data_IF_159476180944
#
_entry.id   IF_159476180944
#
_cell.length_a   1.000
_cell.length_b   1.000
_cell.length_c   1.000
_cell.angle_alpha   90.00
_cell.angle_beta   90.00
_cell.angle_gamma   90.00
#
_symmetry.space_group_name_H-M   'P 1'
#
loop_
_entity.id
_entity.type
_entity.pdbx_description
1 polymer ?
2 non-polymer ?
3 water ?
#
# COMPACT_ATOMS: atom_id res chain seq x y z
N UNK A 18 -26.35 32.54 -12.21
CA UNK A 18 -27.13 32.21 -13.44
C UNK A 18 -26.63 33.05 -14.62
N UNK A 19 -27.06 32.71 -15.86
CA UNK A 19 -27.96 31.65 -16.32
C UNK A 19 -27.70 30.21 -15.88
N UNK A 20 -28.79 29.50 -15.57
CA UNK A 20 -28.74 28.12 -15.15
C UNK A 20 -29.43 27.23 -16.19
N UNK A 21 -29.09 27.42 -17.47
CA UNK A 21 -29.67 26.61 -18.52
C UNK A 21 -28.89 25.30 -18.64
N UNK A 22 -29.57 24.15 -18.49
CA UNK A 22 -28.88 22.86 -18.58
C UNK A 22 -28.07 22.68 -19.86
N UNK A 23 -26.86 22.17 -19.70
CA UNK A 23 -25.95 21.91 -20.82
C UNK A 23 -25.30 20.56 -20.57
N UNK A 24 -25.20 19.74 -21.61
CA UNK A 24 -24.57 18.42 -21.50
C UNK A 24 -23.23 18.47 -22.25
N UNK A 25 -22.15 18.10 -21.56
CA UNK A 25 -20.87 18.11 -22.26
C UNK A 25 -20.94 17.07 -23.37
N UNK A 26 -20.57 17.50 -24.58
CA UNK A 26 -20.58 16.63 -25.74
C UNK A 26 -19.79 17.32 -26.82
N UNK A 27 -19.49 16.61 -27.91
CA UNK A 27 -18.70 17.17 -29.00
C UNK A 27 -18.58 16.11 -30.11
N UNK A 28 -18.32 16.58 -31.32
CA UNK A 28 -18.15 15.68 -32.43
C UNK A 28 -16.78 15.06 -32.13
N UNK A 29 -16.72 13.72 -32.16
CA UNK A 29 -15.50 12.97 -31.85
C UNK A 29 -14.31 13.35 -32.72
N UNK A 30 -13.12 13.04 -32.21
CA UNK A 30 -11.88 13.29 -32.92
C UNK A 30 -11.82 12.50 -34.24
N UNK A 31 -11.30 13.14 -35.27
CA UNK A 31 -11.14 12.53 -36.57
C UNK A 31 -9.72 12.86 -37.02
N UNK A 32 -9.08 11.93 -37.71
CA UNK A 32 -7.71 12.14 -38.19
C UNK A 32 -6.66 12.33 -37.09
N UNK A 33 -7.03 12.03 -35.85
CA UNK A 33 -6.12 12.20 -34.72
C UNK A 33 -5.91 13.67 -34.45
N UNK A 34 -6.95 14.44 -34.76
CA UNK A 34 -6.96 15.86 -34.53
C UNK A 34 -7.87 16.09 -33.34
N UNK A 35 -7.57 17.11 -32.53
CA UNK A 35 -8.38 17.45 -31.36
C UNK A 35 -9.79 17.85 -31.78
N UNK A 36 -10.83 17.37 -31.08
CA UNK A 36 -12.18 17.77 -31.48
C UNK A 36 -12.43 19.22 -31.05
N UNK A 37 -13.55 19.78 -31.47
CA UNK A 37 -13.86 21.14 -31.08
C UNK A 37 -15.30 21.12 -30.58
N UNK A 38 -15.50 21.76 -29.44
CA UNK A 38 -16.81 21.79 -28.79
C UNK A 38 -17.73 22.87 -29.34
N UNK A 39 -17.16 23.78 -30.13
CA UNK A 39 -17.98 24.85 -30.67
C UNK A 39 -17.69 26.20 -30.04
N UNK A 40 -17.73 27.24 -30.86
CA UNK A 40 -17.47 28.60 -30.42
C UNK A 40 -18.28 28.93 -29.17
N UNK A 41 -19.50 28.42 -29.14
CA UNK A 41 -20.42 28.66 -28.04
C UNK A 41 -19.93 28.06 -26.73
N UNK A 42 -19.60 26.78 -26.74
CA UNK A 42 -19.13 26.09 -25.55
C UNK A 42 -17.73 26.56 -25.17
N UNK A 43 -16.89 26.73 -26.18
CA UNK A 43 -15.53 27.17 -25.93
C UNK A 43 -15.55 28.46 -25.13
N UNK A 44 -16.44 29.38 -25.50
CA UNK A 44 -16.53 30.66 -24.80
C UNK A 44 -16.92 30.47 -23.34
N UNK A 45 -17.97 29.70 -23.07
CA UNK A 45 -18.41 29.47 -21.71
C UNK A 45 -17.30 28.80 -20.90
N UNK A 46 -16.63 27.83 -21.53
CA UNK A 46 -15.54 27.10 -20.91
C UNK A 46 -14.48 28.06 -20.40
N UNK A 47 -13.92 28.82 -21.32
CA UNK A 47 -12.88 29.79 -21.00
C UNK A 47 -13.32 30.81 -19.98
N UNK A 48 -14.57 31.27 -20.09
CA UNK A 48 -15.10 32.26 -19.16
C UNK A 48 -14.86 31.81 -17.72
N UNK A 49 -14.82 30.51 -17.49
CA UNK A 49 -14.58 29.98 -16.16
C UNK A 49 -13.37 29.08 -16.11
N UNK A 50 -13.17 28.44 -14.97
CA UNK A 50 -12.04 27.55 -14.80
C UNK A 50 -12.55 26.17 -15.23
N UNK A 51 -12.44 25.91 -16.54
CA UNK A 51 -12.89 24.64 -17.13
C UNK A 51 -12.24 24.36 -18.48
N UNK A 52 -11.92 23.10 -18.72
CA UNK A 52 -11.29 22.70 -19.98
C UNK A 52 -11.62 21.26 -20.35
N UNK A 53 -11.40 20.92 -21.61
CA UNK A 53 -11.66 19.56 -22.08
C UNK A 53 -10.44 19.03 -22.83
N UNK A 54 -9.44 19.88 -23.01
CA UNK A 54 -8.20 19.50 -23.70
C UNK A 54 -6.97 19.97 -22.92
N UNK A 55 -5.86 19.29 -23.13
CA UNK A 55 -4.62 19.68 -22.48
C UNK A 55 -3.75 20.38 -23.52
N UNK A 56 -2.46 20.09 -23.52
CA UNK A 56 -1.55 20.73 -24.49
C UNK A 56 -1.64 20.06 -25.86
N UNK A 57 -2.39 20.68 -26.77
CA UNK A 57 -2.56 20.12 -28.11
C UNK A 57 -1.31 20.28 -28.97
N UNK A 58 -0.35 21.06 -28.48
CA UNK A 58 0.88 21.29 -29.21
C UNK A 58 1.87 20.16 -29.08
N UNK A 59 1.67 19.27 -28.10
CA UNK A 59 2.57 18.12 -27.92
C UNK A 59 1.76 16.82 -27.91
N UNK A 60 2.44 15.71 -28.19
CA UNK A 60 1.82 14.40 -28.22
C UNK A 60 1.63 13.86 -26.81
N UNK A 61 0.68 14.45 -26.08
CA UNK A 61 0.41 14.05 -24.72
C UNK A 61 -1.06 13.69 -24.54
N UNK A 62 -1.29 12.72 -23.67
CA UNK A 62 -2.62 12.24 -23.34
C UNK A 62 -2.74 12.24 -21.82
N UNK A 63 -3.93 12.57 -21.35
CA UNK A 63 -4.19 12.62 -19.91
C UNK A 63 -5.36 11.68 -19.66
N UNK A 64 -5.11 10.62 -18.89
CA UNK A 64 -6.16 9.65 -18.55
C UNK A 64 -6.98 10.03 -17.30
N UNK A 65 -8.30 10.04 -17.43
CA UNK A 65 -9.17 10.32 -16.28
C UNK A 65 -10.20 9.22 -16.23
N UNK A 66 -10.75 8.98 -15.04
CA UNK A 66 -11.76 7.95 -14.84
C UNK A 66 -12.95 8.45 -14.03
N UNK A 67 -14.14 7.94 -14.33
CA UNK A 67 -15.32 8.29 -13.53
C UNK A 67 -15.61 6.99 -12.79
N UNK A 68 -15.73 7.09 -11.47
CA UNK A 68 -15.97 5.90 -10.68
C UNK A 68 -17.19 6.10 -9.79
N UNK A 69 -18.31 5.48 -10.16
CA UNK A 69 -19.53 5.58 -9.40
C UNK A 69 -19.84 4.32 -8.60
N UNK A 70 -19.33 3.19 -9.09
CA UNK A 70 -19.50 1.89 -8.41
C UNK A 70 -18.39 0.97 -8.92
N UNK A 71 -18.18 -0.12 -8.20
CA UNK A 71 -17.14 -1.06 -8.55
C UNK A 71 -17.72 -2.33 -9.12
N UNK A 72 -17.09 -2.85 -10.17
CA UNK A 72 -17.55 -4.09 -10.77
C UNK A 72 -16.41 -5.10 -10.89
N UNK A 73 -15.40 -4.96 -10.03
CA UNK A 73 -14.29 -5.89 -10.01
C UNK A 73 -12.98 -5.66 -10.77
N UNK A 74 -12.85 -4.59 -11.54
CA UNK A 74 -11.62 -4.41 -12.33
C UNK A 74 -10.70 -3.26 -11.96
N UNK A 75 -11.14 -2.39 -11.04
CA UNK A 75 -10.32 -1.24 -10.67
C UNK A 75 -8.94 -1.64 -10.16
N UNK A 76 -8.84 -2.75 -9.40
CA UNK A 76 -7.50 -3.17 -8.92
C UNK A 76 -6.54 -3.42 -10.10
N UNK A 77 -7.05 -4.07 -11.15
CA UNK A 77 -6.24 -4.37 -12.33
C UNK A 77 -5.90 -3.08 -13.08
N UNK A 78 -6.85 -2.13 -13.12
CA UNK A 78 -6.58 -0.87 -13.79
C UNK A 78 -5.43 -0.17 -13.04
N UNK A 79 -5.45 -0.23 -11.71
CA UNK A 79 -4.40 0.39 -10.91
C UNK A 79 -3.07 -0.34 -11.16
N UNK A 80 -3.13 -1.66 -11.30
CA UNK A 80 -1.93 -2.47 -11.59
C UNK A 80 -1.35 -2.09 -12.94
N UNK A 81 -2.23 -1.89 -13.91
CA UNK A 81 -1.82 -1.52 -15.25
C UNK A 81 -1.15 -0.15 -15.23
N UNK A 82 -1.80 0.82 -14.61
CA UNK A 82 -1.26 2.17 -14.51
C UNK A 82 0.12 2.18 -13.85
N UNK A 83 0.27 1.36 -12.80
CA UNK A 83 1.54 1.26 -12.09
C UNK A 83 2.60 0.68 -13.02
N UNK A 84 2.24 -0.41 -13.69
CA UNK A 84 3.13 -1.08 -14.63
C UNK A 84 3.69 -0.10 -15.67
N UNK A 85 2.81 0.69 -16.29
CA UNK A 85 3.23 1.67 -17.29
C UNK A 85 3.70 2.99 -16.69
N UNK A 86 3.68 3.06 -15.36
CA UNK A 86 4.12 4.26 -14.66
C UNK A 86 3.31 5.50 -15.06
N UNK A 87 1.99 5.35 -15.16
CA UNK A 87 1.13 6.47 -15.54
C UNK A 87 0.25 6.95 -14.38
N UNK A 88 0.07 8.27 -14.28
CA UNK A 88 -0.76 8.84 -13.20
C UNK A 88 -2.19 9.09 -13.68
N UNK A 89 -3.14 8.38 -13.09
CA UNK A 89 -4.53 8.57 -13.46
C UNK A 89 -5.22 9.59 -12.55
N UNK A 90 -6.35 10.11 -13.02
CA UNK A 90 -7.14 11.05 -12.23
C UNK A 90 -8.51 10.38 -12.17
N UNK A 91 -8.88 9.95 -10.96
CA UNK A 91 -10.12 9.24 -10.73
C UNK A 91 -11.18 10.13 -10.07
N UNK A 92 -12.24 10.41 -10.82
CA UNK A 92 -13.36 11.22 -10.35
C UNK A 92 -14.34 10.27 -9.68
N UNK A 93 -14.41 10.37 -8.36
CA UNK A 93 -15.25 9.48 -7.58
C UNK A 93 -16.49 10.09 -6.95
N UNK A 94 -17.50 9.24 -6.74
CA UNK A 94 -18.73 9.70 -6.09
C UNK A 94 -18.66 9.31 -4.62
N UNK A 95 -19.66 9.78 -3.85
CA UNK A 95 -19.72 9.49 -2.44
C UNK A 95 -19.95 8.01 -2.22
N UNK A 96 -20.84 7.44 -3.03
CA UNK A 96 -21.10 6.01 -2.91
C UNK A 96 -19.84 5.19 -3.19
N UNK A 97 -19.06 5.62 -4.19
CA UNK A 97 -17.86 4.87 -4.52
C UNK A 97 -16.86 4.89 -3.38
N UNK A 98 -16.62 6.08 -2.82
CA UNK A 98 -15.65 6.19 -1.74
C UNK A 98 -16.05 5.38 -0.51
N UNK A 99 -17.33 5.39 -0.18
CA UNK A 99 -17.84 4.65 0.98
C UNK A 99 -17.87 3.14 0.77
N UNK A 100 -18.12 2.71 -0.47
CA UNK A 100 -18.15 1.28 -0.75
C UNK A 100 -16.76 0.69 -0.95
N UNK A 101 -15.82 1.52 -1.39
CA UNK A 101 -14.47 1.06 -1.70
C UNK A 101 -13.35 1.88 -1.03
N UNK A 102 -13.33 1.93 0.31
CA UNK A 102 -12.25 2.74 0.90
C UNK A 102 -10.82 2.29 0.53
N UNK A 103 -10.62 0.99 0.40
CA UNK A 103 -9.31 0.44 0.07
C UNK A 103 -8.82 0.82 -1.33
N UNK A 104 -9.71 0.88 -2.31
CA UNK A 104 -9.30 1.28 -3.66
C UNK A 104 -8.91 2.76 -3.61
N UNK A 105 -9.70 3.54 -2.87
CA UNK A 105 -9.43 4.95 -2.68
C UNK A 105 -8.03 5.10 -2.03
N UNK A 106 -7.75 4.27 -1.03
CA UNK A 106 -6.44 4.32 -0.38
C UNK A 106 -5.33 3.95 -1.39
N UNK A 107 -5.60 2.95 -2.24
CA UNK A 107 -4.59 2.58 -3.25
C UNK A 107 -4.34 3.73 -4.23
N UNK A 108 -5.42 4.39 -4.68
CA UNK A 108 -5.26 5.51 -5.62
C UNK A 108 -4.31 6.55 -5.03
N UNK A 109 -4.56 6.88 -3.76
CA UNK A 109 -3.75 7.85 -3.04
C UNK A 109 -2.34 7.29 -2.83
N UNK A 110 -2.23 6.09 -2.25
CA UNK A 110 -0.89 5.54 -2.01
C UNK A 110 -0.09 5.33 -3.27
N UNK A 111 -0.76 5.09 -4.39
CA UNK A 111 -0.01 4.85 -5.62
C UNK A 111 0.26 6.01 -6.56
N UNK A 112 0.09 7.23 -6.04
CA UNK A 112 0.42 8.41 -6.83
C UNK A 112 -0.62 9.03 -7.74
N UNK A 113 -1.85 8.53 -7.67
CA UNK A 113 -2.89 9.07 -8.53
C UNK A 113 -3.63 10.25 -7.91
N UNK A 114 -4.43 10.93 -8.73
CA UNK A 114 -5.19 12.07 -8.27
C UNK A 114 -6.64 11.66 -8.11
N UNK A 115 -7.24 12.05 -6.99
CA UNK A 115 -8.63 11.73 -6.76
C UNK A 115 -9.44 12.99 -7.03
N UNK A 116 -10.31 12.94 -8.04
CA UNK A 116 -11.13 14.08 -8.41
C UNK A 116 -12.52 13.96 -7.81
N UNK A 117 -13.30 15.03 -7.93
CA UNK A 117 -14.63 15.06 -7.35
C UNK A 117 -15.74 14.83 -8.38
N UNK A 118 -16.57 13.83 -8.13
CA UNK A 118 -17.69 13.54 -9.02
C UNK A 118 -19.01 13.71 -8.24
N UNK A 119 -18.91 14.43 -7.11
CA UNK A 119 -20.03 14.75 -6.19
C UNK A 119 -20.47 13.56 -5.34
N UNK A 120 -21.03 13.85 -4.17
CA UNK A 120 -21.44 12.79 -3.26
C UNK A 120 -22.56 11.89 -3.75
N UNK A 121 -23.69 12.48 -4.15
CA UNK A 121 -24.82 11.70 -4.61
C UNK A 121 -24.96 11.65 -6.11
N UNK A 122 -24.01 12.23 -6.84
CA UNK A 122 -24.06 12.21 -8.31
C UNK A 122 -25.39 12.80 -8.82
N UNK A 123 -25.81 13.95 -8.28
CA UNK A 123 -27.07 14.55 -8.73
C UNK A 123 -26.82 15.48 -9.92
N UNK A 124 -27.91 15.99 -10.48
CA UNK A 124 -27.80 16.95 -11.57
C UNK A 124 -27.60 18.23 -10.77
N UNK A 125 -26.38 18.78 -10.80
CA UNK A 125 -26.06 19.99 -10.05
C UNK A 125 -26.86 21.24 -10.44
N UNK A 126 -27.47 21.24 -11.62
CA UNK A 126 -28.23 22.44 -12.03
C UNK A 126 -29.55 22.52 -11.26
N UNK A 127 -29.89 21.43 -10.57
CA UNK A 127 -31.11 21.41 -9.77
C UNK A 127 -30.75 21.67 -8.30
N UNK A 128 -29.53 22.12 -8.05
CA UNK A 128 -29.09 22.33 -6.68
C UNK A 128 -28.73 23.76 -6.33
N UNK A 129 -28.94 24.13 -5.07
CA UNK A 129 -28.61 25.46 -4.59
C UNK A 129 -27.11 25.48 -4.29
N UNK A 130 -26.51 26.66 -4.27
CA UNK A 130 -25.08 26.80 -3.98
C UNK A 130 -24.73 26.04 -2.71
N UNK A 131 -25.64 26.13 -1.75
CA UNK A 131 -25.51 25.49 -0.45
C UNK A 131 -25.39 23.98 -0.62
N UNK A 132 -26.30 23.44 -1.40
CA UNK A 132 -26.34 22.01 -1.67
C UNK A 132 -25.11 21.59 -2.46
N UNK A 133 -24.74 22.41 -3.45
CA UNK A 133 -23.58 22.13 -4.26
C UNK A 133 -22.35 22.01 -3.39
N UNK A 134 -22.20 22.95 -2.46
CA UNK A 134 -21.05 22.96 -1.55
C UNK A 134 -20.97 21.67 -0.74
N UNK A 135 -22.11 21.21 -0.23
CA UNK A 135 -22.12 20.00 0.58
C UNK A 135 -21.89 18.76 -0.29
N UNK A 136 -22.45 18.78 -1.49
CA UNK A 136 -22.28 17.67 -2.41
C UNK A 136 -20.78 17.44 -2.71
N UNK A 137 -20.02 18.52 -2.86
CA UNK A 137 -18.60 18.40 -3.16
C UNK A 137 -17.72 18.21 -1.93
N UNK A 138 -17.95 19.00 -0.89
CA UNK A 138 -17.12 18.88 0.31
C UNK A 138 -17.18 17.50 0.96
N UNK A 139 -18.39 16.92 1.02
CA UNK A 139 -18.56 15.62 1.65
C UNK A 139 -17.73 14.52 1.00
N UNK A 140 -17.45 14.64 -0.29
CA UNK A 140 -16.61 13.65 -0.98
C UNK A 140 -15.17 13.79 -0.44
N UNK A 141 -14.67 15.03 -0.38
CA UNK A 141 -13.31 15.26 0.14
C UNK A 141 -13.22 14.87 1.62
N UNK A 142 -14.29 15.14 2.36
CA UNK A 142 -14.35 14.82 3.79
C UNK A 142 -14.17 13.31 3.99
N UNK A 143 -14.80 12.53 3.12
CA UNK A 143 -14.72 11.08 3.22
C UNK A 143 -13.37 10.54 2.73
N UNK A 144 -12.86 11.12 1.66
CA UNK A 144 -11.56 10.73 1.10
C UNK A 144 -10.49 11.05 2.16
N UNK A 145 -10.59 12.22 2.79
CA UNK A 145 -9.63 12.59 3.81
C UNK A 145 -9.66 11.61 4.99
N UNK A 146 -10.86 11.23 5.42
CA UNK A 146 -10.97 10.29 6.52
C UNK A 146 -10.12 9.06 6.18
N UNK A 147 -10.16 8.65 4.91
CA UNK A 147 -9.42 7.48 4.44
C UNK A 147 -7.92 7.68 4.19
N UNK A 148 -7.58 8.79 3.53
CA UNK A 148 -6.19 9.03 3.15
C UNK A 148 -5.34 10.01 3.92
N UNK A 149 -5.98 10.86 4.73
CA UNK A 149 -5.23 11.87 5.46
C UNK A 149 -4.66 12.90 4.50
N UNK A 150 -5.19 12.94 3.28
CA UNK A 150 -4.70 13.86 2.26
C UNK A 150 -5.81 14.50 1.44
N UNK A 151 -5.43 15.41 0.56
CA UNK A 151 -6.42 16.09 -0.27
C UNK A 151 -5.74 16.70 -1.49
N UNK A 152 -6.15 16.24 -2.66
CA UNK A 152 -5.64 16.71 -3.94
C UNK A 152 -6.15 18.11 -4.29
N UNK A 153 -5.56 18.69 -5.33
CA UNK A 153 -6.03 19.97 -5.81
C UNK A 153 -7.49 19.68 -6.16
N UNK A 154 -8.33 20.71 -6.13
CA UNK A 154 -9.76 20.55 -6.41
C UNK A 154 -10.15 20.49 -7.89
N UNK A 155 -10.61 19.32 -8.34
CA UNK A 155 -11.06 19.11 -9.73
C UNK A 155 -12.50 18.58 -9.72
N UNK A 156 -13.32 19.09 -10.62
CA UNK A 156 -14.69 18.64 -10.66
C UNK A 156 -15.15 18.15 -12.02
N UNK A 157 -15.82 17.00 -12.01
CA UNK A 157 -16.41 16.50 -13.24
C UNK A 157 -17.91 16.38 -12.87
N UNK A 158 -18.76 17.23 -13.46
CA UNK A 158 -20.20 17.25 -13.20
C UNK A 158 -20.86 15.89 -13.41
N UNK A 159 -21.74 15.50 -12.46
CA UNK A 159 -22.41 14.20 -12.61
C UNK A 159 -23.28 14.27 -13.87
N UNK A 160 -23.29 13.19 -14.66
CA UNK A 160 -24.06 13.15 -15.91
C UNK A 160 -23.52 14.07 -16.99
N UNK A 161 -22.40 14.72 -16.71
CA UNK A 161 -21.81 15.63 -17.69
C UNK A 161 -22.67 16.86 -17.89
N UNK A 162 -23.62 17.04 -16.99
CA UNK A 162 -24.54 18.17 -17.05
C UNK A 162 -24.10 19.34 -16.19
N UNK A 163 -24.05 20.51 -16.81
CA UNK A 163 -23.68 21.74 -16.13
C UNK A 163 -24.49 22.93 -16.68
N UNK A 164 -24.10 24.12 -16.27
CA UNK A 164 -24.74 25.36 -16.71
C UNK A 164 -23.76 26.46 -16.34
N UNK A 165 -24.03 27.70 -16.74
CA UNK A 165 -23.13 28.78 -16.39
C UNK A 165 -23.13 28.99 -14.88
N UNK A 166 -24.30 28.81 -14.28
CA UNK A 166 -24.45 28.95 -12.84
C UNK A 166 -23.55 27.94 -12.11
N UNK A 167 -23.62 26.66 -12.50
CA UNK A 167 -22.81 25.61 -11.90
C UNK A 167 -21.31 25.89 -12.05
N UNK A 168 -20.89 26.32 -13.24
CA UNK A 168 -19.49 26.64 -13.46
C UNK A 168 -19.06 27.78 -12.55
N UNK A 169 -19.90 28.82 -12.47
CA UNK A 169 -19.61 29.98 -11.64
C UNK A 169 -19.54 29.61 -10.16
N UNK A 170 -20.54 28.87 -9.71
CA UNK A 170 -20.62 28.48 -8.31
C UNK A 170 -19.52 27.49 -7.88
N UNK A 171 -19.21 26.50 -8.70
CA UNK A 171 -18.15 25.57 -8.31
C UNK A 171 -16.79 26.25 -8.39
N UNK A 172 -16.65 27.21 -9.31
CA UNK A 172 -15.40 27.94 -9.46
C UNK A 172 -15.20 28.81 -8.22
N UNK A 173 -16.28 29.42 -7.77
CA UNK A 173 -16.27 30.26 -6.58
C UNK A 173 -15.92 29.38 -5.38
N UNK A 174 -16.20 28.08 -5.48
CA UNK A 174 -15.89 27.14 -4.41
C UNK A 174 -14.45 26.60 -4.51
N UNK A 175 -13.74 27.03 -5.55
CA UNK A 175 -12.36 26.60 -5.71
C UNK A 175 -12.09 25.44 -6.65
N UNK A 176 -13.14 24.97 -7.33
CA UNK A 176 -12.94 23.84 -8.24
C UNK A 176 -12.61 24.17 -9.69
N UNK A 177 -11.79 23.31 -10.24
CA UNK A 177 -11.37 23.38 -11.63
C UNK A 177 -12.26 22.32 -12.28
N UNK A 178 -13.13 22.71 -13.20
CA UNK A 178 -14.00 21.75 -13.83
C UNK A 178 -13.29 21.09 -15.01
N UNK A 179 -13.23 19.76 -14.97
CA UNK A 179 -12.56 19.02 -16.02
C UNK A 179 -13.54 18.22 -16.86
N UNK A 180 -13.59 18.53 -18.16
CA UNK A 180 -14.44 17.77 -19.07
C UNK A 180 -13.48 16.76 -19.74
N UNK A 181 -13.76 16.39 -20.99
CA UNK A 181 -12.94 15.41 -21.71
C UNK A 181 -13.07 15.59 -23.22
N UNK A 182 -12.21 14.89 -23.97
CA UNK A 182 -12.22 14.99 -25.44
C UNK A 182 -12.23 13.59 -26.08
N UNK A 183 -12.18 12.56 -25.24
CA UNK A 183 -12.24 11.17 -25.68
C UNK A 183 -13.07 10.39 -24.69
N UNK A 184 -14.08 9.68 -25.22
CA UNK A 184 -14.97 8.84 -24.41
C UNK A 184 -15.75 7.92 -25.36
N UNK A 185 -16.16 6.77 -24.85
CA UNK A 185 -16.93 5.84 -25.64
C UNK A 185 -17.77 5.02 -24.66
N UNK A 186 -18.62 4.13 -25.18
CA UNK A 186 -19.49 3.34 -24.33
C UNK A 186 -18.77 2.14 -23.67
N UNK A 187 -18.25 2.36 -22.47
CA UNK A 187 -17.57 1.33 -21.71
C UNK A 187 -18.21 1.33 -20.31
N UNK A 188 -19.51 1.62 -20.30
CA UNK A 188 -20.24 1.70 -19.06
C UNK A 188 -21.58 0.95 -19.11
N UNK A 189 -21.87 0.31 -20.24
CA UNK A 189 -23.10 -0.47 -20.33
C UNK A 189 -22.81 -1.90 -19.87
N UNK A 190 -23.29 -2.23 -18.68
CA UNK A 190 -23.08 -3.55 -18.11
C UNK A 190 -23.88 -4.64 -18.82
N UNK A 191 -25.01 -4.27 -19.40
CA UNK A 191 -25.84 -5.26 -20.09
C UNK A 191 -25.31 -5.60 -21.48
N UNK A 192 -24.27 -4.89 -21.92
CA UNK A 192 -23.70 -5.15 -23.23
C UNK A 192 -22.21 -4.86 -23.26
N UNK A 193 -21.46 -5.67 -22.52
CA UNK A 193 -20.01 -5.49 -22.41
C UNK A 193 -19.30 -6.11 -23.62
N UNK A 194 -19.01 -5.26 -24.60
CA UNK A 194 -18.40 -5.70 -25.87
C UNK A 194 -17.01 -6.31 -25.87
N UNK A 195 -16.23 -6.13 -24.80
CA UNK A 195 -14.93 -6.76 -24.80
C UNK A 195 -13.71 -5.88 -25.06
N UNK A 196 -12.55 -6.51 -24.99
CA UNK A 196 -11.26 -5.83 -25.15
C UNK A 196 -11.04 -4.98 -26.40
N UNK A 197 -11.20 -5.59 -27.59
CA UNK A 197 -11.03 -4.91 -28.87
C UNK A 197 -11.83 -3.61 -29.01
N UNK A 198 -13.11 -3.68 -28.66
CA UNK A 198 -13.98 -2.52 -28.75
C UNK A 198 -13.37 -1.27 -28.12
N UNK A 199 -12.97 -1.40 -26.85
CA UNK A 199 -12.39 -0.31 -26.07
C UNK A 199 -11.01 0.11 -26.61
N UNK A 200 -10.16 -0.88 -26.86
CA UNK A 200 -8.82 -0.62 -27.37
C UNK A 200 -8.87 0.20 -28.68
N UNK A 201 -9.68 -0.26 -29.65
CA UNK A 201 -9.78 0.44 -30.92
C UNK A 201 -10.24 1.87 -30.75
N UNK A 202 -11.19 2.10 -29.85
CA UNK A 202 -11.64 3.48 -29.63
C UNK A 202 -10.50 4.33 -29.07
N UNK A 203 -9.72 3.75 -28.17
CA UNK A 203 -8.62 4.49 -27.55
C UNK A 203 -7.51 4.84 -28.54
N UNK A 204 -7.29 3.96 -29.51
CA UNK A 204 -6.28 4.15 -30.55
C UNK A 204 -6.76 5.10 -31.62
N UNK A 205 -8.01 4.92 -32.05
CA UNK A 205 -8.59 5.76 -33.09
C UNK A 205 -8.84 7.20 -32.69
N UNK A 206 -9.33 7.43 -31.49
CA UNK A 206 -9.62 8.80 -31.07
C UNK A 206 -8.42 9.55 -30.51
N UNK A 207 -7.28 8.87 -30.43
CA UNK A 207 -6.07 9.50 -29.92
C UNK A 207 -5.70 10.76 -30.71
N UNK A 208 -5.34 11.81 -29.97
CA UNK A 208 -4.92 13.07 -30.54
C UNK A 208 -4.10 13.84 -29.52
N UNK A 209 -3.29 14.79 -29.99
CA UNK A 209 -2.45 15.60 -29.12
C UNK A 209 -3.34 16.37 -28.14
N UNK A 210 -2.96 16.33 -26.86
CA UNK A 210 -3.71 17.04 -25.84
C UNK A 210 -5.01 16.37 -25.36
N UNK A 211 -5.25 15.13 -25.80
CA UNK A 211 -6.47 14.43 -25.43
C UNK A 211 -6.66 14.13 -23.95
N UNK A 212 -7.89 14.34 -23.49
CA UNK A 212 -8.23 14.04 -22.13
C UNK A 212 -9.22 12.89 -22.22
N UNK A 213 -8.73 11.70 -21.90
CA UNK A 213 -9.54 10.49 -21.93
C UNK A 213 -10.43 10.39 -20.70
N UNK A 214 -11.65 9.90 -20.92
CA UNK A 214 -12.62 9.65 -19.84
C UNK A 214 -12.93 8.16 -19.94
N UNK A 215 -12.45 7.39 -18.98
CA UNK A 215 -12.69 5.96 -19.00
C UNK A 215 -13.42 5.52 -17.74
N UNK A 216 -14.09 4.38 -17.85
CA UNK A 216 -14.77 3.75 -16.73
C UNK A 216 -13.96 2.47 -16.52
N UNK A 217 -14.15 1.81 -15.38
CA UNK A 217 -13.41 0.60 -15.01
C UNK A 217 -14.35 -0.54 -14.65
N UNK A 218 -15.59 -0.45 -15.14
CA UNK A 218 -16.61 -1.43 -14.83
C UNK A 218 -16.87 -2.48 -15.92
N UNK A 219 -16.41 -2.22 -17.14
CA UNK A 219 -16.64 -3.14 -18.24
C UNK A 219 -15.58 -4.24 -18.42
N UNK A 220 -16.03 -5.40 -18.89
CA UNK A 220 -15.13 -6.53 -19.11
C UNK A 220 -13.90 -6.19 -19.96
N UNK A 221 -12.74 -6.69 -19.50
CA UNK A 221 -11.44 -6.49 -20.16
C UNK A 221 -10.99 -5.06 -20.33
N UNK A 222 -11.59 -4.13 -19.61
CA UNK A 222 -11.21 -2.74 -19.77
C UNK A 222 -9.76 -2.46 -19.36
N UNK A 223 -9.27 -3.19 -18.36
CA UNK A 223 -7.90 -3.01 -17.90
C UNK A 223 -6.91 -3.51 -18.96
N UNK A 224 -7.27 -4.64 -19.58
CA UNK A 224 -6.42 -5.22 -20.61
C UNK A 224 -6.39 -4.27 -21.83
N UNK A 225 -7.55 -3.73 -22.20
CA UNK A 225 -7.65 -2.80 -23.32
C UNK A 225 -6.77 -1.57 -23.04
N UNK A 226 -6.83 -1.07 -21.80
CA UNK A 226 -6.04 0.08 -21.39
C UNK A 226 -4.54 -0.25 -21.46
N UNK A 227 -4.20 -1.43 -20.95
CA UNK A 227 -2.81 -1.91 -20.95
C UNK A 227 -2.24 -1.84 -22.38
N UNK A 228 -2.93 -2.46 -23.33
CA UNK A 228 -2.51 -2.49 -24.72
C UNK A 228 -2.49 -1.11 -25.36
N UNK A 229 -3.50 -0.30 -25.05
CA UNK A 229 -3.57 1.04 -25.61
C UNK A 229 -2.40 1.92 -25.14
N UNK A 230 -2.03 1.82 -23.88
CA UNK A 230 -0.90 2.60 -23.39
C UNK A 230 0.39 2.08 -24.03
N UNK A 231 0.53 0.76 -24.14
CA UNK A 231 1.73 0.18 -24.77
C UNK A 231 1.83 0.70 -26.19
N UNK A 232 0.74 0.61 -26.96
CA UNK A 232 0.78 1.07 -28.35
C UNK A 232 0.80 2.57 -28.55
N UNK A 233 0.13 3.31 -27.67
CA UNK A 233 0.16 4.77 -27.79
C UNK A 233 1.58 5.29 -27.44
N UNK A 234 2.23 4.65 -26.48
CA UNK A 234 3.59 5.07 -26.12
C UNK A 234 4.49 4.80 -27.32
N UNK A 235 4.32 3.63 -27.93
CA UNK A 235 5.09 3.26 -29.11
C UNK A 235 4.87 4.27 -30.23
N UNK A 236 3.69 4.89 -30.26
CA UNK A 236 3.38 5.88 -31.28
C UNK A 236 3.98 7.25 -31.00
N UNK A 237 4.62 7.41 -29.84
CA UNK A 237 5.20 8.70 -29.51
C UNK A 237 4.45 9.55 -28.52
N UNK A 238 3.39 9.00 -27.91
CA UNK A 238 2.61 9.75 -26.92
C UNK A 238 3.17 9.65 -25.51
N UNK A 239 3.14 10.76 -24.78
CA UNK A 239 3.56 10.76 -23.38
C UNK A 239 2.25 10.97 -22.60
N UNK A 240 2.07 10.19 -21.52
CA UNK A 240 0.89 10.27 -20.67
C UNK A 240 1.21 11.10 -19.42
N UNK A 241 0.45 12.17 -19.21
CA UNK A 241 0.64 13.02 -18.04
C UNK A 241 -0.64 13.11 -17.20
N UNK A 242 -0.52 13.74 -16.04
CA UNK A 242 -1.66 13.87 -15.14
C UNK A 242 -2.37 15.20 -15.30
N UNK A 243 -3.54 15.32 -14.67
CA UNK A 243 -4.29 16.57 -14.72
C UNK A 243 -3.52 17.68 -13.96
N UNK A 244 -2.79 17.32 -12.90
CA UNK A 244 -1.98 18.31 -12.16
C UNK A 244 -0.89 18.80 -13.10
N UNK A 245 -0.29 17.86 -13.85
CA UNK A 245 0.76 18.20 -14.82
C UNK A 245 0.15 19.22 -15.77
N UNK A 246 -1.03 18.89 -16.28
CA UNK A 246 -1.75 19.76 -17.22
C UNK A 246 -1.92 21.15 -16.64
N UNK A 247 -2.37 21.23 -15.39
CA UNK A 247 -2.54 22.54 -14.77
C UNK A 247 -1.22 23.26 -14.54
N UNK A 248 -0.23 22.56 -14.01
CA UNK A 248 1.04 23.22 -13.75
C UNK A 248 1.73 23.67 -15.01
N UNK A 249 1.67 22.85 -16.05
CA UNK A 249 2.33 23.20 -17.28
C UNK A 249 1.69 24.36 -18.02
N UNK A 250 0.37 24.41 -18.02
CA UNK A 250 -0.30 25.51 -18.72
C UNK A 250 -0.02 26.80 -17.95
N UNK A 251 0.14 26.68 -16.65
CA UNK A 251 0.40 27.84 -15.82
C UNK A 251 1.82 28.35 -16.04
N UNK A 252 2.68 27.50 -16.59
CA UNK A 252 4.06 27.89 -16.86
C UNK A 252 4.11 28.93 -17.98
N UNK A 253 3.49 28.70 -19.05
N UNK B 18 23.72 -24.31 -3.82
CA UNK B 18 22.90 -25.56 -3.85
C UNK B 18 22.86 -26.18 -5.25
N UNK B 19 22.89 -22.45 -4.58
CA UNK B 19 23.94 -21.46 -4.37
C UNK B 19 24.13 -21.14 -2.89
N UNK B 20 25.37 -20.81 -2.53
CA UNK B 20 25.67 -20.40 -1.16
C UNK B 20 26.12 -18.95 -1.26
N UNK B 21 25.36 -18.16 -1.99
CA UNK B 21 25.65 -16.73 -2.13
C UNK B 21 25.04 -16.02 -0.93
N UNK B 22 25.86 -15.29 -0.15
CA UNK B 22 25.30 -14.61 1.01
C UNK B 22 24.17 -13.64 0.59
N UNK B 23 23.21 -13.45 1.49
CA UNK B 23 22.09 -12.56 1.23
C UNK B 23 21.72 -11.98 2.57
N UNK B 24 21.62 -10.66 2.64
CA UNK B 24 21.23 -10.01 3.89
C UNK B 24 19.74 -9.69 3.83
N UNK B 25 18.97 -10.16 4.80
CA UNK B 25 17.55 -9.86 4.75
C UNK B 25 17.37 -8.35 4.89
N UNK B 26 16.62 -7.77 3.94
CA UNK B 26 16.35 -6.34 3.89
C UNK B 26 15.20 -6.05 2.95
N UNK B 27 14.65 -4.84 3.01
CA UNK B 27 13.51 -4.49 2.17
C UNK B 27 13.23 -3.00 2.34
N UNK B 28 12.55 -2.41 1.34
CA UNK B 28 12.19 -1.01 1.48
C UNK B 28 11.11 -1.05 2.55
N UNK B 29 11.21 -0.15 3.52
CA UNK B 29 10.26 -0.09 4.62
C UNK B 29 8.83 0.09 4.17
N UNK B 30 7.91 -0.26 5.07
CA UNK B 30 6.49 -0.12 4.83
C UNK B 30 6.15 1.37 4.73
N UNK B 31 5.31 1.72 3.77
CA UNK B 31 4.90 3.10 3.60
C UNK B 31 3.37 3.15 3.63
N UNK B 32 2.82 4.21 4.19
CA UNK B 32 1.36 4.34 4.25
C UNK B 32 0.61 3.16 4.87
N UNK B 33 1.30 2.39 5.70
CA UNK B 33 0.75 1.22 6.38
C UNK B 33 0.39 0.07 5.48
N UNK B 34 1.10 -0.04 4.36
CA UNK B 34 0.88 -1.13 3.43
C UNK B 34 2.06 -2.06 3.69
N UNK B 35 1.85 -3.38 3.58
CA UNK B 35 2.95 -4.32 3.82
C UNK B 35 4.10 -4.02 2.86
N UNK B 36 5.35 -4.31 3.24
CA UNK B 36 6.48 -4.05 2.34
C UNK B 36 6.62 -5.25 1.40
N UNK B 37 7.47 -5.10 0.39
CA UNK B 37 7.70 -6.23 -0.51
C UNK B 37 9.20 -6.29 -0.77
N UNK B 38 9.76 -7.49 -0.60
CA UNK B 38 11.20 -7.70 -0.79
C UNK B 38 11.60 -7.94 -2.25
N UNK B 39 10.62 -7.96 -3.15
CA UNK B 39 10.92 -8.21 -4.54
C UNK B 39 10.76 -9.67 -4.93
N UNK B 40 10.46 -9.91 -6.20
CA UNK B 40 10.25 -11.26 -6.72
C UNK B 40 11.42 -12.18 -6.43
N UNK B 41 12.62 -11.67 -6.63
CA UNK B 41 13.84 -12.44 -6.39
C UNK B 41 13.84 -13.07 -4.99
N UNK B 42 13.74 -12.21 -3.99
CA UNK B 42 13.74 -12.65 -2.62
C UNK B 42 12.46 -13.41 -2.27
N UNK B 43 11.33 -12.94 -2.79
CA UNK B 43 10.05 -13.61 -2.54
C UNK B 43 10.09 -15.05 -3.05
N UNK B 44 10.70 -15.24 -4.22
CA UNK B 44 10.79 -16.56 -4.84
C UNK B 44 11.73 -17.50 -4.11
N UNK B 45 12.88 -16.98 -3.68
CA UNK B 45 13.82 -17.81 -2.95
C UNK B 45 13.22 -18.22 -1.62
N UNK B 46 12.64 -17.25 -0.94
CA UNK B 46 12.01 -17.46 0.37
C UNK B 46 10.89 -18.48 0.31
N UNK B 47 9.93 -18.23 -0.57
CA UNK B 47 8.79 -19.12 -0.76
C UNK B 47 9.29 -20.53 -1.09
N UNK B 48 10.41 -20.61 -1.78
CA UNK B 48 10.98 -21.89 -2.18
C UNK B 48 11.29 -22.82 -0.99
N UNK B 49 11.62 -22.23 0.16
CA UNK B 49 11.94 -22.99 1.36
C UNK B 49 10.98 -22.72 2.50
N UNK B 50 9.83 -22.15 2.14
CA UNK B 50 8.78 -21.83 3.11
C UNK B 50 9.10 -20.80 4.19
N UNK B 51 10.12 -19.99 3.97
CA UNK B 51 10.47 -18.95 4.93
C UNK B 51 9.52 -17.77 4.66
N UNK B 52 9.32 -16.88 5.62
CA UNK B 52 8.42 -15.75 5.41
C UNK B 52 8.81 -14.55 6.25
N UNK B 53 8.35 -13.37 5.83
CA UNK B 53 8.61 -12.14 6.56
C UNK B 53 7.29 -11.49 6.90
N UNK B 54 6.20 -12.08 6.41
CA UNK B 54 4.87 -11.54 6.67
C UNK B 54 3.86 -12.61 7.10
N UNK B 55 2.88 -12.17 7.89
CA UNK B 55 1.82 -13.05 8.35
C UNK B 55 0.59 -12.80 7.45
N UNK B 56 -0.62 -12.90 8.01
CA UNK B 56 -1.84 -12.67 7.22
C UNK B 56 -2.11 -11.19 7.03
N UNK B 57 -1.80 -10.72 5.83
CA UNK B 57 -1.94 -9.31 5.47
C UNK B 57 -3.38 -8.92 5.12
N UNK B 58 -4.30 -9.86 5.27
CA UNK B 58 -5.70 -9.60 4.98
C UNK B 58 -6.46 -9.34 6.27
N UNK B 59 -5.73 -9.09 7.34
CA UNK B 59 -6.34 -8.78 8.63
C UNK B 59 -5.39 -7.91 9.43
N UNK B 60 -5.97 -7.05 10.28
CA UNK B 60 -5.17 -6.16 11.12
C UNK B 60 -4.48 -6.92 12.25
N UNK B 61 -3.49 -7.71 11.87
CA UNK B 61 -2.75 -8.50 12.83
C UNK B 61 -1.26 -8.18 12.78
N UNK B 62 -0.64 -8.12 13.96
CA UNK B 62 0.78 -7.89 14.10
C UNK B 62 1.34 -9.03 14.97
N UNK B 63 2.58 -9.45 14.68
CA UNK B 63 3.24 -10.53 15.41
C UNK B 63 4.53 -9.97 15.96
N UNK B 64 4.70 -10.01 17.28
CA UNK B 64 5.92 -9.49 17.87
C UNK B 64 7.04 -10.55 18.04
N UNK B 65 8.24 -10.22 17.56
CA UNK B 65 9.39 -11.10 17.69
C UNK B 65 10.53 -10.28 18.28
N UNK B 66 11.45 -10.94 18.95
CA UNK B 66 12.60 -10.27 19.55
C UNK B 66 13.90 -11.00 19.24
N UNK B 67 14.99 -10.25 19.11
CA UNK B 67 16.32 -10.87 18.92
C UNK B 67 17.01 -10.61 20.26
N UNK B 68 17.54 -11.65 20.88
CA UNK B 68 18.19 -11.53 22.18
C UNK B 68 19.60 -12.11 22.22
N UNK B 69 20.60 -11.25 22.09
CA UNK B 69 21.98 -11.70 22.10
C UNK B 69 22.65 -11.48 23.43
N UNK B 70 22.17 -10.48 24.17
CA UNK B 70 22.70 -10.16 25.49
C UNK B 70 21.66 -9.33 26.23
N UNK B 71 21.85 -9.20 27.53
CA UNK B 71 20.92 -8.47 28.38
C UNK B 71 21.49 -7.12 28.84
N UNK B 72 20.65 -6.09 28.81
CA UNK B 72 21.06 -4.76 29.24
C UNK B 72 20.11 -4.27 30.33
N UNK B 73 19.39 -5.20 30.96
CA UNK B 73 18.50 -4.88 32.06
C UNK B 73 17.05 -4.51 31.79
N UNK B 74 16.55 -4.68 30.56
CA UNK B 74 15.16 -4.30 30.28
C UNK B 74 14.20 -5.40 29.93
N UNK B 75 14.70 -6.62 29.72
CA UNK B 75 13.80 -7.69 29.34
C UNK B 75 12.73 -8.01 30.38
N UNK B 76 13.06 -7.93 31.68
CA UNK B 76 12.03 -8.23 32.70
C UNK B 76 10.82 -7.28 32.46
N UNK B 77 11.12 -6.01 32.16
CA UNK B 77 10.08 -5.03 31.90
C UNK B 77 9.36 -5.37 30.60
N UNK B 78 10.11 -5.78 29.58
CA UNK B 78 9.47 -6.16 28.32
C UNK B 78 8.47 -7.30 28.58
N UNK B 79 8.87 -8.26 29.40
CA UNK B 79 8.02 -9.40 29.73
C UNK B 79 6.79 -8.96 30.55
N UNK B 80 6.97 -8.02 31.48
CA UNK B 80 5.83 -7.53 32.27
C UNK B 80 4.86 -6.83 31.36
N UNK B 81 5.41 -6.06 30.41
CA UNK B 81 4.56 -5.34 29.47
C UNK B 81 3.73 -6.30 28.62
N UNK B 82 4.36 -7.36 28.08
CA UNK B 82 3.63 -8.33 27.25
C UNK B 82 2.54 -9.06 28.05
N UNK B 83 2.83 -9.33 29.32
CA UNK B 83 1.87 -9.99 30.20
C UNK B 83 0.66 -9.08 30.44
N UNK B 84 0.93 -7.81 30.68
CA UNK B 84 -0.14 -6.85 30.93
C UNK B 84 -1.13 -6.82 29.74
N UNK B 85 -0.58 -6.78 28.52
CA UNK B 85 -1.39 -6.73 27.31
C UNK B 85 -1.80 -8.11 26.84
N UNK B 86 -1.32 -9.13 27.55
CA UNK B 86 -1.61 -10.52 27.21
C UNK B 86 -1.24 -10.81 25.74
N UNK B 87 -0.03 -10.40 25.35
CA UNK B 87 0.45 -10.61 23.99
C UNK B 87 1.56 -11.65 24.05
N UNK B 88 1.57 -12.59 23.12
CA UNK B 88 2.60 -13.63 23.12
C UNK B 88 3.75 -13.27 22.18
N UNK B 89 4.94 -13.09 22.77
CA UNK B 89 6.11 -12.77 21.99
C UNK B 89 6.91 -14.00 21.59
N UNK B 90 7.78 -13.83 20.59
CA UNK B 90 8.66 -14.91 20.12
C UNK B 90 10.05 -14.32 20.25
N UNK B 91 10.86 -14.91 21.13
CA UNK B 91 12.19 -14.42 21.40
C UNK B 91 13.26 -15.31 20.80
N UNK B 92 13.98 -14.76 19.83
CA UNK B 92 15.05 -15.48 19.14
C UNK B 92 16.34 -15.28 19.93
N UNK B 93 16.72 -16.34 20.64
CA UNK B 93 17.90 -16.27 21.50
C UNK B 93 19.15 -16.95 20.98
N UNK B 94 20.29 -16.42 21.40
CA UNK B 94 21.60 -16.99 21.07
C UNK B 94 22.06 -17.85 22.26
N UNK B 95 23.14 -18.62 22.07
CA UNK B 95 23.67 -19.45 23.14
C UNK B 95 24.14 -18.66 24.35
N UNK B 96 24.82 -17.54 24.08
CA UNK B 96 25.30 -16.68 25.16
C UNK B 96 24.16 -16.10 26.02
N UNK B 97 23.07 -15.69 25.37
CA UNK B 97 21.94 -15.11 26.08
C UNK B 97 21.33 -16.15 27.03
N UNK B 98 21.13 -17.36 26.51
CA UNK B 98 20.56 -18.45 27.29
C UNK B 98 21.47 -18.79 28.50
N UNK B 99 22.76 -18.97 28.28
CA UNK B 99 23.70 -19.28 29.37
C UNK B 99 23.85 -18.12 30.33
N UNK B 100 23.73 -16.89 29.82
CA UNK B 100 23.85 -15.74 30.69
C UNK B 100 22.57 -15.37 31.46
N UNK B 101 21.42 -15.66 30.86
CA UNK B 101 20.14 -15.31 31.48
C UNK B 101 19.13 -16.45 31.65
N UNK B 102 19.50 -17.53 32.36
CA UNK B 102 18.60 -18.69 32.60
C UNK B 102 17.20 -18.33 33.11
N UNK B 103 17.14 -17.42 34.08
CA UNK B 103 15.88 -17.04 34.66
C UNK B 103 14.97 -16.29 33.69
N UNK B 104 15.54 -15.45 32.83
CA UNK B 104 14.73 -14.76 31.83
C UNK B 104 14.20 -15.80 30.84
N UNK B 105 15.02 -16.81 30.53
CA UNK B 105 14.61 -17.88 29.61
C UNK B 105 13.44 -18.63 30.25
N UNK B 106 13.56 -18.87 31.55
CA UNK B 106 12.53 -19.55 32.31
C UNK B 106 11.22 -18.73 32.31
N UNK B 107 11.33 -17.42 32.49
CA UNK B 107 10.13 -16.55 32.50
C UNK B 107 9.44 -16.59 31.14
N UNK B 108 10.23 -16.49 30.07
CA UNK B 108 9.66 -16.54 28.72
C UNK B 108 8.82 -17.80 28.59
N UNK B 109 9.39 -18.92 29.00
CA UNK B 109 8.71 -20.21 28.93
C UNK B 109 7.50 -20.25 29.86
N UNK B 110 7.70 -19.89 31.12
CA UNK B 110 6.60 -19.91 32.10
C UNK B 110 5.44 -18.98 31.76
N UNK B 111 5.74 -17.85 31.12
CA UNK B 111 4.72 -16.86 30.80
C UNK B 111 4.05 -16.94 29.41
N UNK B 112 4.18 -18.10 28.79
CA UNK B 112 3.53 -18.36 27.51
C UNK B 112 4.20 -17.95 26.22
N UNK B 113 5.43 -17.45 26.29
CA UNK B 113 6.11 -17.00 25.08
C UNK B 113 6.85 -18.11 24.34
N UNK B 114 7.20 -17.84 23.09
CA UNK B 114 7.92 -18.79 22.24
C UNK B 114 9.40 -18.45 22.17
N UNK B 115 10.24 -19.46 22.35
CA UNK B 115 11.68 -19.25 22.27
C UNK B 115 12.14 -19.76 20.90
N UNK B 116 12.61 -18.84 20.05
CA UNK B 116 13.07 -19.18 18.70
C UNK B 116 14.58 -19.34 18.72
N UNK B 117 15.16 -19.83 17.64
CA UNK B 117 16.60 -20.05 17.59
C UNK B 117 17.38 -18.99 16.81
N UNK B 118 18.38 -18.41 17.47
CA UNK B 118 19.22 -17.40 16.86
C UNK B 118 20.68 -17.89 16.81
N UNK B 119 20.82 -19.23 16.89
CA UNK B 119 22.11 -19.95 16.88
C UNK B 119 22.92 -19.79 18.15
N UNK B 120 23.77 -20.76 18.45
CA UNK B 120 24.54 -20.70 19.66
C UNK B 120 25.57 -19.58 19.73
N UNK B 121 26.39 -19.45 18.69
CA UNK B 121 27.44 -18.42 18.64
C UNK B 121 27.12 -17.20 17.78
N UNK B 122 25.96 -17.17 17.16
CA UNK B 122 25.58 -16.04 16.31
C UNK B 122 26.59 -15.83 15.20
N UNK B 123 27.03 -16.91 14.53
CA UNK B 123 28.01 -16.70 13.46
C UNK B 123 27.31 -16.46 12.12
N UNK B 124 28.09 -16.33 11.05
CA UNK B 124 27.51 -16.19 9.72
C UNK B 124 27.35 -17.66 9.33
N UNK B 125 26.10 -18.09 9.14
CA UNK B 125 25.84 -19.49 8.80
C UNK B 125 26.27 -19.89 7.39
N UNK B 126 26.50 -18.93 6.51
CA UNK B 126 26.92 -19.28 5.14
C UNK B 126 28.38 -19.71 5.18
N UNK B 127 29.05 -19.42 6.29
CA UNK B 127 30.44 -19.81 6.45
C UNK B 127 30.56 -21.13 7.21
N UNK B 128 29.42 -21.79 7.45
CA UNK B 128 29.42 -23.04 8.20
C UNK B 128 29.00 -24.30 7.43
N UNK B 129 29.51 -25.44 7.87
CA UNK B 129 29.19 -26.73 7.25
C UNK B 129 27.87 -27.24 7.84
N UNK B 130 27.26 -28.21 7.16
CA UNK B 130 25.99 -28.78 7.61
C UNK B 130 26.08 -29.27 9.04
N UNK B 131 27.16 -29.97 9.36
CA UNK B 131 27.35 -30.50 10.71
C UNK B 131 27.52 -29.36 11.70
N UNK B 132 28.13 -28.27 11.24
CA UNK B 132 28.34 -27.08 12.07
C UNK B 132 27.02 -26.38 12.32
N UNK B 133 26.25 -26.20 11.26
CA UNK B 133 24.95 -25.55 11.34
C UNK B 133 24.07 -26.36 12.30
N UNK B 134 24.12 -27.67 12.17
CA UNK B 134 23.31 -28.54 13.03
C UNK B 134 23.64 -28.37 14.51
N UNK B 135 24.93 -28.32 14.85
CA UNK B 135 25.33 -28.16 16.25
C UNK B 135 25.03 -26.73 16.75
N UNK B 136 25.29 -25.73 15.91
CA UNK B 136 25.01 -24.34 16.25
C UNK B 136 23.55 -24.17 16.67
N UNK B 137 22.64 -24.87 15.98
CA UNK B 137 21.23 -24.78 16.28
C UNK B 137 20.78 -25.70 17.43
N UNK B 138 21.16 -26.97 17.37
CA UNK B 138 20.77 -27.88 18.43
C UNK B 138 21.25 -27.47 19.82
N UNK B 139 22.45 -26.88 19.91
CA UNK B 139 23.03 -26.46 21.19
C UNK B 139 22.16 -25.45 21.91
N UNK B 140 21.47 -24.62 21.13
CA UNK B 140 20.60 -23.64 21.74
C UNK B 140 19.45 -24.40 22.42
N UNK B 141 18.79 -25.29 21.69
CA UNK B 141 17.65 -26.03 22.28
C UNK B 141 18.07 -26.88 23.46
N UNK B 142 19.25 -27.50 23.35
CA UNK B 142 19.79 -28.34 24.43
C UNK B 142 19.89 -27.56 25.74
N UNK B 143 20.42 -26.34 25.66
CA UNK B 143 20.55 -25.48 26.85
C UNK B 143 19.18 -24.96 27.33
N UNK B 144 18.34 -24.52 26.40
CA UNK B 144 17.00 -24.04 26.79
C UNK B 144 16.27 -25.17 27.50
N UNK B 145 16.38 -26.39 26.97
CA UNK B 145 15.71 -27.54 27.56
C UNK B 145 16.24 -27.83 28.96
N UNK B 146 17.55 -27.75 29.15
CA UNK B 146 18.14 -27.97 30.47
C UNK B 146 17.43 -27.02 31.44
N UNK B 147 17.15 -25.80 30.97
CA UNK B 147 16.48 -24.80 31.80
C UNK B 147 14.96 -24.98 31.96
N UNK B 148 14.26 -25.30 30.87
CA UNK B 148 12.80 -25.39 30.96
C UNK B 148 12.12 -26.74 30.91
N UNK B 149 12.83 -27.78 30.46
CA UNK B 149 12.23 -29.10 30.35
C UNK B 149 11.26 -29.07 29.18
N UNK B 150 11.29 -27.99 28.40
CA UNK B 150 10.40 -27.86 27.26
C UNK B 150 11.17 -27.52 25.98
N UNK B 151 10.44 -27.59 24.87
CA UNK B 151 11.01 -27.26 23.57
C UNK B 151 9.91 -26.85 22.61
N UNK B 152 9.99 -25.59 22.18
CA UNK B 152 9.04 -24.97 21.24
C UNK B 152 9.19 -25.52 19.83
N UNK B 153 8.24 -25.17 18.97
CA UNK B 153 8.31 -25.53 17.57
C UNK B 153 9.61 -24.86 17.08
N UNK B 154 10.28 -25.47 16.10
CA UNK B 154 11.54 -24.97 15.59
C UNK B 154 11.49 -23.77 14.65
N UNK B 155 11.93 -22.64 15.18
CA UNK B 155 11.96 -21.39 14.42
C UNK B 155 13.38 -20.87 14.38
N UNK B 156 13.80 -20.41 13.20
CA UNK B 156 15.13 -19.87 13.08
C UNK B 156 15.16 -18.46 12.51
N UNK B 157 15.96 -17.60 13.14
CA UNK B 157 16.18 -16.28 12.60
C UNK B 157 17.68 -16.24 12.37
N UNK B 158 18.10 -16.30 11.10
CA UNK B 158 19.52 -16.28 10.73
C UNK B 158 20.34 -15.26 11.49
N UNK B 159 21.44 -15.72 12.11
CA UNK B 159 22.32 -14.85 12.87
C UNK B 159 22.80 -13.70 12.00
N UNK B 160 22.66 -12.48 12.48
CA UNK B 160 23.14 -11.33 11.74
C UNK B 160 22.34 -11.00 10.48
N UNK B 161 21.17 -11.63 10.33
CA UNK B 161 20.31 -11.38 9.17
C UNK B 161 20.78 -11.98 7.84
N UNK B 162 21.92 -12.65 7.87
CA UNK B 162 22.54 -13.25 6.68
C UNK B 162 22.19 -14.71 6.44
N UNK B 163 21.81 -15.02 5.19
CA UNK B 163 21.47 -16.38 4.80
C UNK B 163 21.89 -16.63 3.35
N UNK B 164 21.42 -17.75 2.79
CA UNK B 164 21.73 -18.11 1.42
C UNK B 164 20.76 -19.23 1.07
N UNK B 165 20.67 -19.59 -0.20
CA UNK B 165 19.78 -20.68 -0.56
C UNK B 165 20.25 -21.94 0.16
N UNK B 166 21.56 -22.12 0.22
CA UNK B 166 22.17 -23.27 0.88
C UNK B 166 21.78 -23.33 2.36
N UNK B 167 21.80 -22.19 3.03
CA UNK B 167 21.44 -22.10 4.44
C UNK B 167 19.95 -22.38 4.68
N UNK B 168 19.10 -21.85 3.80
CA UNK B 168 17.66 -22.08 3.91
C UNK B 168 17.37 -23.57 3.76
N UNK B 169 17.97 -24.15 2.72
CA UNK B 169 17.79 -25.56 2.40
C UNK B 169 18.25 -26.48 3.55
N UNK B 170 19.45 -26.25 4.04
CA UNK B 170 20.00 -27.07 5.10
C UNK B 170 19.21 -26.97 6.39
N UNK B 171 18.91 -25.75 6.84
CA UNK B 171 18.13 -25.55 8.06
C UNK B 171 16.71 -26.12 7.92
N UNK B 172 16.14 -26.02 6.73
CA UNK B 172 14.81 -26.55 6.50
C UNK B 172 14.92 -28.07 6.59
N UNK B 173 16.05 -28.59 6.12
CA UNK B 173 16.27 -30.03 6.16
C UNK B 173 16.38 -30.48 7.61
N UNK B 174 16.78 -29.55 8.48
CA UNK B 174 16.92 -29.82 9.90
C UNK B 174 15.64 -29.56 10.68
N UNK B 175 14.54 -29.28 9.96
CA UNK B 175 13.26 -29.05 10.62
C UNK B 175 12.93 -27.61 11.03
N UNK B 176 13.79 -26.66 10.68
CA UNK B 176 13.56 -25.27 11.05
C UNK B 176 12.76 -24.42 10.10
N UNK B 177 11.83 -23.68 10.68
CA UNK B 177 11.02 -22.73 9.95
C UNK B 177 11.82 -21.45 10.08
N UNK B 178 12.27 -20.88 8.97
CA UNK B 178 13.02 -19.64 9.08
C UNK B 178 12.07 -18.45 9.05
N UNK B 179 12.26 -17.53 9.99
CA UNK B 179 11.41 -16.37 10.11
C UNK B 179 12.19 -15.05 9.96
N UNK B 180 11.78 -14.23 9.01
CA UNK B 180 12.41 -12.93 8.84
C UNK B 180 11.50 -11.90 9.50
N UNK B 181 11.42 -10.67 8.97
CA UNK B 181 10.56 -9.64 9.57
C UNK B 181 10.13 -8.59 8.54
N UNK B 182 9.17 -7.75 8.91
CA UNK B 182 8.67 -6.72 7.99
C UNK B 182 8.75 -5.33 8.62
N UNK B 183 9.13 -5.28 9.90
CA UNK B 183 9.28 -4.02 10.63
C UNK B 183 10.49 -4.16 11.55
N UNK B 184 11.41 -3.19 11.46
CA UNK B 184 12.63 -3.12 12.26
C UNK B 184 13.20 -1.70 12.16
N UNK B 185 13.95 -1.31 13.18
CA UNK B 185 14.56 0.01 13.21
C UNK B 185 15.76 -0.09 14.15
N UNK B 186 16.52 0.98 14.23
CA UNK B 186 17.70 0.95 15.07
C UNK B 186 17.37 1.11 16.54
N UNK B 187 17.18 -0.02 17.22
CA UNK B 187 16.89 -0.05 18.65
C UNK B 187 17.97 -0.93 19.31
N UNK B 188 19.11 -1.04 18.64
CA UNK B 188 20.21 -1.88 19.10
C UNK B 188 21.56 -1.17 19.26
N UNK B 189 21.61 0.13 19.02
CA UNK B 189 22.87 0.87 19.20
C UNK B 189 22.96 1.41 20.63
N UNK B 190 23.86 0.82 21.41
CA UNK B 190 24.02 1.22 22.82
C UNK B 190 24.70 2.57 22.98
N UNK B 191 25.54 2.93 22.02
CA UNK B 191 26.20 4.22 22.13
C UNK B 191 25.28 5.38 21.72
N UNK B 192 24.09 5.08 21.22
CA UNK B 192 23.17 6.15 20.84
C UNK B 192 21.71 5.73 21.06
N UNK B 193 21.35 5.58 22.33
CA UNK B 193 20.01 5.17 22.73
C UNK B 193 19.08 6.39 22.68
N UNK B 194 18.24 6.42 21.65
CA UNK B 194 17.33 7.54 21.42
C UNK B 194 16.10 7.77 22.31
N UNK B 195 15.73 6.81 23.15
CA UNK B 195 14.59 7.04 24.01
C UNK B 195 13.26 6.50 23.52
N UNK B 196 12.23 6.69 24.35
CA UNK B 196 10.89 6.15 24.07
C UNK B 196 10.22 6.58 22.77
N UNK B 197 10.07 7.89 22.57
CA UNK B 197 9.42 8.40 21.36
C UNK B 197 9.98 7.84 20.06
N UNK B 198 11.31 7.80 19.95
CA UNK B 198 11.93 7.32 18.73
C UNK B 198 11.43 5.94 18.32
N UNK B 199 11.39 5.01 19.28
CA UNK B 199 10.93 3.64 19.02
C UNK B 199 9.41 3.56 18.85
N UNK B 200 8.70 4.33 19.66
CA UNK B 200 7.25 4.37 19.63
C UNK B 200 6.76 4.84 18.25
N UNK B 201 7.36 5.92 17.74
CA UNK B 201 6.95 6.44 16.42
C UNK B 201 7.21 5.43 15.30
N UNK B 202 8.33 4.74 15.35
CA UNK B 202 8.60 3.73 14.33
C UNK B 202 7.58 2.60 14.37
N UNK B 203 7.22 2.17 15.58
CA UNK B 203 6.25 1.08 15.71
C UNK B 203 4.85 1.47 15.21
N UNK B 204 4.50 2.75 15.35
CA UNK B 204 3.21 3.24 14.90
C UNK B 204 3.24 3.46 13.37
N UNK B 205 4.26 4.17 12.89
CA UNK B 205 4.41 4.46 11.47
C UNK B 205 4.57 3.25 10.55
N UNK B 206 5.45 2.32 10.94
CA UNK B 206 5.70 1.16 10.08
C UNK B 206 4.65 0.07 10.13
N UNK B 207 3.68 0.23 11.03
CA UNK B 207 2.62 -0.78 11.17
C UNK B 207 1.82 -1.01 9.90
N UNK B 208 1.57 -2.29 9.62
CA UNK B 208 0.80 -2.73 8.46
C UNK B 208 0.20 -4.09 8.80
N UNK B 209 -0.90 -4.46 8.13
CA UNK B 209 -1.55 -5.76 8.39
C UNK B 209 -0.57 -6.89 8.05
N UNK B 210 -0.57 -7.93 8.87
CA UNK B 210 0.33 -9.04 8.64
C UNK B 210 1.79 -8.76 9.02
N UNK B 211 2.05 -7.60 9.62
CA UNK B 211 3.40 -7.19 10.03
C UNK B 211 4.08 -8.07 11.07
N UNK B 212 5.33 -8.43 10.80
CA UNK B 212 6.13 -9.18 11.75
C UNK B 212 7.21 -8.24 12.25
N UNK B 213 7.06 -7.78 13.49
CA UNK B 213 8.00 -6.87 14.11
C UNK B 213 9.21 -7.60 14.68
N UNK B 214 10.37 -6.96 14.56
CA UNK B 214 11.63 -7.47 15.10
C UNK B 214 12.10 -6.38 16.05
N UNK B 215 12.10 -6.67 17.35
CA UNK B 215 12.54 -5.67 18.32
C UNK B 215 13.67 -6.22 19.17
N UNK B 216 14.44 -5.32 19.77
CA UNK B 216 15.50 -5.70 20.68
C UNK B 216 14.97 -5.18 22.00
N UNK B 217 15.60 -5.57 23.09
CA UNK B 217 15.14 -5.14 24.41
C UNK B 217 16.33 -4.57 25.19
N UNK B 218 17.31 -4.05 24.47
CA UNK B 218 18.50 -3.50 25.11
C UNK B 218 18.58 -1.98 25.20
N UNK B 219 17.81 -1.30 24.36
CA UNK B 219 17.86 0.16 24.36
C UNK B 219 16.96 0.80 25.41
N UNK B 220 17.36 1.99 25.85
CA UNK B 220 16.63 2.75 26.88
C UNK B 220 15.15 2.96 26.55
N UNK B 221 14.27 2.65 27.52
CA UNK B 221 12.81 2.80 27.38
C UNK B 221 12.15 2.00 26.28
N UNK B 222 12.81 0.97 25.79
CA UNK B 222 12.19 0.18 24.73
C UNK B 222 10.91 -0.47 25.24
N UNK B 223 10.91 -0.82 26.53
CA UNK B 223 9.75 -1.47 27.14
C UNK B 223 8.54 -0.51 27.23
N UNK B 224 8.82 0.75 27.59
CA UNK B 224 7.74 1.73 27.71
C UNK B 224 7.20 2.11 26.33
N UNK B 225 8.09 2.19 25.34
CA UNK B 225 7.69 2.50 23.98
C UNK B 225 6.77 1.38 23.49
N UNK B 226 7.15 0.15 23.82
CA UNK B 226 6.37 -1.04 23.44
C UNK B 226 5.01 -1.03 24.13
N UNK B 227 5.02 -0.67 25.42
CA UNK B 227 3.79 -0.61 26.19
C UNK B 227 2.81 0.34 25.47
N UNK B 228 3.29 1.52 25.11
CA UNK B 228 2.46 2.50 24.45
C UNK B 228 2.04 2.06 23.07
N UNK B 229 2.97 1.46 22.34
CA UNK B 229 2.66 1.02 20.97
C UNK B 229 1.58 -0.05 20.95
N UNK B 230 1.64 -1.01 21.87
CA UNK B 230 0.60 -2.03 21.90
C UNK B 230 -0.71 -1.36 22.32
N UNK B 231 -0.65 -0.52 23.35
CA UNK B 231 -1.83 0.18 23.82
C UNK B 231 -2.49 0.90 22.65
N UNK B 232 -1.72 1.66 21.88
CA UNK B 232 -2.31 2.39 20.75
C UNK B 232 -2.61 1.59 19.50
N UNK B 233 -1.79 0.60 19.18
CA UNK B 233 -2.06 -0.21 18.00
C UNK B 233 -3.37 -0.98 18.20
N UNK B 234 -3.61 -1.42 19.43
CA UNK B 234 -4.84 -2.15 19.75
C UNK B 234 -6.07 -1.22 19.55
N UNK B 235 -5.96 0.04 19.98
CA UNK B 235 -7.05 0.99 19.82
C UNK B 235 -7.38 1.20 18.34
N UNK B 236 -6.35 1.13 17.49
CA UNK B 236 -6.56 1.31 16.07
C UNK B 236 -7.17 0.07 15.48
N UNK B 237 -7.35 -0.97 16.28
CA UNK B 237 -7.96 -2.18 15.76
C UNK B 237 -7.05 -3.34 15.38
N UNK B 238 -5.81 -3.35 15.88
CA UNK B 238 -4.88 -4.45 15.58
C UNK B 238 -4.97 -5.54 16.62
N UNK B 239 -4.75 -6.79 16.19
CA UNK B 239 -4.73 -7.93 17.08
C UNK B 239 -3.29 -8.44 17.07
N UNK B 240 -2.77 -8.78 18.24
CA UNK B 240 -1.42 -9.29 18.31
C UNK B 240 -1.45 -10.80 18.42
N UNK B 241 -0.85 -11.47 17.45
CA UNK B 241 -0.79 -12.93 17.43
C UNK B 241 0.66 -13.39 17.49
N UNK B 242 0.85 -14.68 17.72
CA UNK B 242 2.20 -15.23 17.82
C UNK B 242 2.64 -15.90 16.52
N UNK B 243 3.90 -16.30 16.47
CA UNK B 243 4.40 -16.96 15.30
C UNK B 243 3.75 -18.33 15.21
N UNK B 244 3.44 -18.96 16.37
CA UNK B 244 2.74 -20.26 16.34
C UNK B 244 1.33 -20.04 15.78
N UNK B 245 0.68 -18.95 16.17
CA UNK B 245 -0.65 -18.62 15.66
C UNK B 245 -0.58 -18.40 14.14
N UNK B 246 0.48 -17.74 13.68
CA UNK B 246 0.70 -17.47 12.26
C UNK B 246 0.80 -18.78 11.50
N UNK B 247 1.62 -19.68 12.00
CA UNK B 247 1.82 -20.98 11.35
C UNK B 247 0.52 -21.79 11.27
N UNK B 248 -0.18 -21.89 12.39
CA UNK B 248 -1.42 -22.64 12.49
C UNK B 248 -2.48 -22.12 11.52
N UNK B 249 -2.69 -20.82 11.54
CA UNK B 249 -3.69 -20.19 10.68
C UNK B 249 -3.48 -20.30 9.18
N UNK B 250 -2.24 -20.42 8.72
CA UNK B 250 -2.05 -20.51 7.27
C UNK B 250 -1.99 -21.94 6.81
N UNK B 251 -1.91 -22.85 7.78
CA UNK B 251 -1.88 -24.28 7.50
C UNK B 251 -3.25 -24.74 6.95
N UNK B 252 -4.31 -24.38 7.53
X LIG C 1 -20.89 9.66 -13.80
X LIG D 1 -26.72 10.60 1.93
X LIG E 1 21.26 -10.80 16.08
X LIG F 1 31.57 -22.33 22.67
#
# INVERSE_FOLDING_TARGET
GPLGSVLLAGGAAQAEAVPNEPINWGFKRSVNHQPPDAGKQLNSLIEKYDAFYLGNTKEKTIYLTFDNGYENGYTPKVLDVLKKHRVTGTFFVTGHFVKDQPQLIKRMSDEGHIIGNHSFHHPDLTTKTADQIQDELDSVNEEVYKITGKQDNLYLRPPRGVFSEYVLKETKRLGYQTVFWSVAFVDWKINNQKGKKYAYDHMIKQAHPGAIYLLHTVSRDNAEALDDAITDLKKQGYTFKSIDDLMFEKEMRLPSL
GPLGSVLLAGGAAQAEAVPNEPINWGFKRSVNHQPPDAGKQLNSLIEKYDAFYLGNTKEKTIYLTFDNGYENGYTPKVLDVLKKHRVTGTFFVTGHFVKDQPQLIKRMSDEGHIIGNHSFHHPDLTTKTADQIQDELDSVNEEVYKITGKQDNLYLRPPRGVFSEYVLKETKRLGYQTVFWSVAFVDWKINNQKGKKYAYDHMIKQAHPGAIYLLHTVSRDNAEALDDAITDLKKQGYTFKSIDDLMFEKEMRLPSL
CD CD
CD CD
CD CD
CD CD
#
